data_IF_464620760366
#
_entry.id   IF_464620760366
#
_cell.length_a   1.000
_cell.length_b   1.000
_cell.length_c   1.000
_cell.angle_alpha   90.00
_cell.angle_beta   90.00
_cell.angle_gamma   90.00
#
_symmetry.space_group_name_H-M   'P 1'
#
loop_
_entity.id
_entity.type
_entity.pdbx_description
1 polymer ?
#
# COMPACT_ATOMS: atom_id res chain seq x y z
N UNK A 1 -4.90 -1.50 -23.12
CA UNK A 1 -6.39 -2.47 -23.26
C UNK A 1 -7.32 -1.54 -22.39
N UNK A 2 -8.36 -1.41 -22.48
CA UNK A 2 -9.66 -0.89 -22.26
C UNK A 2 -10.20 -1.62 -20.90
N UNK A 3 -10.40 -1.89 -19.75
CA UNK A 3 -10.36 -2.18 -18.74
C UNK A 3 -12.04 -2.42 -18.56
N UNK A 4 -13.49 -3.46 -18.36
CA UNK A 4 -14.61 -3.47 -17.83
C UNK A 4 -14.61 -2.66 -16.36
N UNK A 5 -15.71 -1.95 -16.11
CA UNK A 5 -15.73 -1.16 -14.85
C UNK A 5 -15.63 -2.03 -13.86
N UNK A 6 -15.87 -3.57 -13.37
CA UNK A 6 -15.48 -4.76 -12.52
C UNK A 6 -13.98 -4.47 -12.79
N UNK A 7 -13.31 -4.84 -13.56
CA UNK A 7 -11.92 -4.66 -13.52
C UNK A 7 -11.35 -3.79 -13.24
N UNK A 8 -11.61 -2.61 -13.31
CA UNK A 8 -11.44 -1.37 -12.84
C UNK A 8 -11.28 -0.81 -11.38
N UNK A 9 -12.59 -1.42 -10.91
CA UNK A 9 -12.82 -1.68 -9.37
C UNK A 9 -12.02 -2.64 -8.67
N UNK A 10 -11.71 -3.66 -9.36
CA UNK A 10 -10.89 -4.42 -8.85
C UNK A 10 -9.58 -4.13 -8.79
N UNK A 11 -8.69 -3.86 -10.10
CA UNK A 11 -7.62 -2.85 -9.91
C UNK A 11 -7.30 -2.09 -9.20
N UNK A 12 -7.71 -0.99 -8.88
CA UNK A 12 -8.43 0.42 -7.71
C UNK A 12 -8.43 0.00 -6.56
N UNK A 13 -9.04 -1.33 -6.21
CA UNK A 13 -9.33 -2.02 -4.86
C UNK A 13 -8.01 -2.43 -4.42
N UNK A 14 -7.28 -3.55 -5.25
CA UNK A 14 -5.81 -4.47 -5.10
C UNK A 14 -4.74 -3.11 -4.47
N UNK A 15 -4.29 -1.96 -5.72
CA UNK A 15 -4.10 -1.10 -6.02
C UNK A 15 -4.04 -0.33 -4.20
N UNK A 16 -5.08 -0.14 -3.60
CA UNK A 16 -5.51 0.54 -2.52
C UNK A 16 -4.84 -0.36 -1.56
N UNK A 17 -5.30 -1.85 -1.51
CA UNK A 17 -5.06 -3.17 -0.36
C UNK A 17 -2.95 -2.77 -0.55
N UNK A 18 -2.72 -2.27 -1.19
CA UNK A 18 -1.12 -2.23 -1.31
C UNK A 18 -0.42 -1.29 -1.09
N UNK A 19 -1.24 -0.14 -0.79
CA UNK A 19 -0.81 1.18 -0.30
C UNK A 19 0.35 1.87 -1.55
N UNK A 20 0.17 1.35 -3.12
CA UNK A 20 0.47 2.43 -4.01
C UNK A 20 2.37 1.78 -4.12
N UNK A 21 2.39 0.86 -2.81
CA UNK A 21 3.97 1.08 -3.23
C UNK A 21 4.62 -0.79 -3.85
N UNK A 22 4.24 -1.53 -3.27
CA UNK A 22 4.11 -3.09 -3.58
C UNK A 22 3.67 -3.68 -5.08
N UNK A 23 4.30 -3.18 -6.02
CA UNK A 23 3.41 -3.20 -7.70
C UNK A 23 3.58 -4.97 -7.83
N UNK A 24 4.96 -4.97 -8.00
CA UNK A 24 4.89 -6.79 -7.99
C UNK A 24 3.88 -7.66 -7.78
N UNK A 25 3.70 -7.94 -6.56
CA UNK A 25 2.83 -8.12 -5.72
C UNK A 25 1.18 -7.97 -6.43
N UNK A 26 0.89 -6.65 -6.34
CA UNK A 26 -0.16 -6.18 -7.29
C UNK A 26 -0.67 -6.54 -8.49
N UNK A 27 0.61 -6.73 -9.06
CA UNK A 27 0.77 -7.75 -10.48
C UNK A 27 0.77 -9.22 -10.56
N UNK A 28 1.07 -9.64 -9.61
CA UNK A 28 1.11 -11.32 -9.21
C UNK A 28 -0.52 -11.76 -9.14
N UNK A 29 -1.31 -11.07 -8.17
CA UNK A 29 -2.68 -10.90 -8.15
C UNK A 29 -3.60 -10.85 -9.03
N UNK A 30 -3.31 -9.67 -9.90
CA UNK A 30 -3.96 -9.52 -11.08
C UNK A 30 -4.10 -10.35 -12.15
N UNK A 31 -2.78 -11.01 -12.33
CA UNK A 31 -2.45 -11.82 -13.50
C UNK A 31 -2.93 -13.52 -12.88
N UNK A 32 -2.82 -13.32 -11.67
CA UNK A 32 -4.07 -14.50 -11.15
C UNK A 32 -5.61 -14.39 -11.72
N UNK A 33 -5.89 -13.00 -11.32
CA UNK A 33 -7.34 -12.73 -11.69
C UNK A 33 -7.67 -12.53 -13.53
N UNK A 34 -6.73 -13.37 -13.74
CA UNK A 34 -6.55 -12.81 -15.43
C UNK A 34 -6.74 -11.86 -16.22
N UNK A 35 -6.13 -10.85 -15.49
CA UNK A 35 -5.74 -9.08 -15.53
C UNK A 35 -4.28 -9.10 -15.76
N UNK A 36 -3.89 -8.87 -17.02
CA UNK A 36 -2.57 -8.60 -16.63
C UNK A 36 -2.02 -6.53 -17.47
N UNK A 37 -0.89 -6.58 -16.76
CA UNK A 37 -0.76 -5.38 -17.00
C UNK A 37 0.90 -5.40 -16.95
N UNK A 38 0.93 -4.09 -17.77
CA UNK A 38 3.33 -4.02 -18.06
C UNK A 38 2.66 -3.08 -16.42
N UNK A 39 4.44 -3.43 -16.17
CA UNK A 39 4.99 -2.67 -14.77
C UNK A 39 4.63 -1.01 -14.61
N UNK A 40 4.96 -0.79 -16.10
CA UNK A 40 5.04 0.77 -16.31
C UNK A 40 3.54 1.69 -16.38
N UNK A 41 2.19 0.66 -17.21
CA UNK A 41 1.08 0.77 -17.18
C UNK A 41 0.62 1.10 -15.25
N UNK A 42 0.36 0.04 -14.36
CA UNK A 42 0.33 -0.17 -13.51
C UNK A 42 0.63 0.75 -12.92
N UNK A 43 1.96 1.36 -12.93
CA UNK A 43 2.47 2.35 -11.72
C UNK A 43 2.54 3.69 -12.10
N UNK A 44 1.52 4.37 -13.62
CA UNK A 44 1.01 5.24 -14.14
C UNK A 44 -0.43 5.37 -13.48
N UNK A 45 -0.89 4.15 -13.74
CA UNK A 45 -2.54 3.93 -13.10
C UNK A 45 -2.40 4.38 -11.55
N UNK A 46 -1.47 3.66 -10.93
CA UNK A 46 -1.43 3.67 -9.28
C UNK A 46 -1.19 5.61 -9.06
N UNK A 47 -0.51 5.84 -9.50
CA UNK A 47 0.05 7.24 -9.59
C UNK A 47 -1.17 8.42 -9.97
N UNK A 48 -2.45 8.44 -10.65
CA UNK A 48 -3.31 8.72 -10.95
C UNK A 48 -4.55 8.58 -9.95
N UNK A 49 -4.63 7.31 -9.68
CA UNK A 49 -5.01 6.88 -8.55
C UNK A 49 -5.20 7.28 -6.94
N UNK A 50 -3.92 7.74 -6.89
CA UNK A 50 -3.22 8.31 -5.82
C UNK A 50 -3.55 9.37 -5.48
N UNK A 51 -3.42 10.32 -7.04
CA UNK A 51 -3.43 11.62 -6.83
C UNK A 51 -5.35 11.99 -7.17
N UNK A 52 -5.85 11.17 -7.03
CA UNK A 52 -7.69 11.07 -7.16
C UNK A 52 -7.66 11.29 -5.83
N UNK A 53 -7.55 10.20 -5.35
CA UNK A 53 -7.70 9.79 -4.04
C UNK A 53 -7.29 10.95 -2.76
N UNK A 54 -6.13 11.80 -3.37
CA UNK A 54 -5.49 12.93 -1.94
C UNK A 54 -6.47 13.77 -2.56
N UNK A 55 -7.03 14.03 -3.38
CA UNK A 55 -8.13 15.59 -3.95
C UNK A 55 -9.58 14.92 -3.15
N UNK A 56 -9.47 14.15 -2.57
CA UNK A 56 -10.98 13.51 -2.17
C UNK A 56 -11.55 14.25 -1.10
N UNK A 57 -12.30 14.63 -0.27
CA UNK A 57 -12.18 15.47 0.98
C UNK A 57 -12.50 14.47 2.08
N UNK A 58 -12.77 13.16 1.20
CA UNK A 58 -12.99 11.84 2.64
C UNK A 58 -11.93 11.49 2.46
N UNK A 59 -10.42 12.44 2.53
CA UNK A 59 -9.54 11.80 2.34
C UNK A 59 -9.29 11.25 4.09
N UNK A 60 -9.39 9.58 3.74
CA UNK A 60 -9.10 8.33 4.78
C UNK A 60 -7.27 8.88 5.67
N UNK A 61 -7.67 9.08 6.27
CA UNK A 61 -6.40 9.40 7.48
C UNK A 61 -6.33 8.15 7.93
N UNK A 62 -5.92 6.97 7.02
CA UNK A 62 -5.41 5.63 6.94
C UNK A 62 -4.10 5.89 7.48
N UNK A 63 -3.68 5.47 8.46
CA UNK A 63 -2.21 4.92 8.14
C UNK A 63 -2.30 3.58 8.07
N UNK A 64 -0.93 3.29 6.91
CA UNK A 64 -0.84 2.10 6.50
C UNK A 64 0.52 1.77 7.26
N UNK A 65 0.49 0.29 7.84
CA UNK A 65 1.43 -0.23 8.40
C UNK A 65 2.28 -1.25 7.38
N UNK A 66 3.22 -1.38 7.02
CA UNK A 66 3.83 -2.90 6.44
C UNK A 66 4.86 -3.59 7.54
N UNK A 67 4.21 -4.80 7.47
CA UNK A 67 4.62 -5.37 8.08
C UNK A 67 5.88 -6.68 7.11
N UNK A 68 7.38 -6.19 7.58
CA UNK A 68 8.06 -7.11 6.96
C UNK A 68 8.37 -8.24 7.84
N UNK A 69 7.99 -9.74 7.42
CA UNK A 69 8.43 -10.56 8.38
C UNK A 69 9.23 -11.26 7.24
N UNK A 70 10.52 -11.16 7.79
CA UNK A 70 11.86 -11.97 7.13
C UNK A 70 11.91 -13.38 6.68
N UNK A 71 10.93 -14.42 7.42
CA UNK A 71 10.93 -15.61 6.97
C UNK A 71 9.83 -15.61 5.87
N UNK A 72 8.83 -14.60 5.78
CA UNK A 72 7.98 -14.17 4.69
C UNK A 72 8.60 -14.09 3.33
N UNK A 73 8.41 -14.77 2.52
CA UNK A 73 8.51 -13.91 0.78
C UNK A 73 7.81 -12.48 0.49
N UNK A 74 6.76 -12.45 1.22
CA UNK A 74 5.85 -11.07 0.87
C UNK A 74 5.68 -10.20 2.07
N UNK A 75 5.46 -9.05 1.79
CA UNK A 75 5.36 -7.84 2.82
C UNK A 75 3.93 -8.13 3.20
N UNK A 76 3.21 -7.99 4.55
CA UNK A 76 2.14 -7.65 4.49
C UNK A 76 1.18 -5.82 4.52
N UNK A 77 0.69 -5.69 4.11
CA UNK A 77 0.22 -3.93 4.15
C UNK A 77 -1.18 -3.95 4.68
N UNK A 78 -0.85 -3.64 6.02
CA UNK A 78 -2.67 -3.10 6.69
C UNK A 78 -2.73 -2.11 6.92
N UNK A 79 -4.48 -1.79 6.69
CA UNK A 79 -4.53 -0.49 6.56
C UNK A 79 -5.32 -0.31 8.00
N UNK A 80 -5.36 0.94 8.80
CA UNK A 80 -5.84 1.44 10.11
C UNK A 80 -6.09 2.94 10.01
N UNK A 81 -7.47 3.40 10.79
CA UNK A 81 -7.86 4.65 11.02
C UNK A 81 -6.77 5.41 12.03
N UNK A 82 -6.16 3.98 12.86
CA UNK A 82 -5.29 4.71 14.26
C UNK A 82 -4.48 5.42 13.41
N UNK A 83 -4.05 6.50 14.27
CA UNK A 83 -2.79 7.85 13.88
C UNK A 83 -1.42 6.77 13.90
N UNK A 84 -0.63 7.46 13.11
CA UNK A 84 0.88 6.77 13.18
C UNK A 84 1.84 6.65 14.74
N UNK A 85 1.05 7.89 15.51
CA UNK A 85 1.83 7.90 16.83
C UNK A 85 1.38 6.58 17.88
N UNK A 86 -0.03 6.13 17.24
CA UNK A 86 -0.95 5.60 17.93
C UNK A 86 -0.16 3.92 17.79
N UNK A 87 -0.03 3.74 16.26
CA UNK A 87 0.96 2.22 16.02
C UNK A 87 2.20 2.39 16.27
N UNK A 88 2.70 2.86 16.38
CA UNK A 88 3.73 3.39 16.56
C UNK A 88 4.19 2.50 18.48
N UNK A 89 3.10 3.38 19.30
CA UNK A 89 3.14 3.29 20.64
C UNK A 89 3.10 2.12 20.62
N UNK A 90 1.36 1.37 20.47
CA UNK A 90 1.36 0.08 20.34
C UNK A 90 2.37 -0.96 20.07
N UNK A 91 3.29 -1.09 19.05
CA UNK A 91 4.37 -1.72 18.95
C UNK A 91 5.40 -1.37 19.67
N UNK A 92 5.99 -0.29 20.31
CA UNK A 92 6.83 -0.34 20.98
C UNK A 92 6.78 -0.76 22.82
N UNK A 93 4.73 -1.00 22.70
CA UNK A 93 4.75 -1.57 24.08
C UNK A 93 5.16 -3.01 23.81
N UNK A 94 5.51 -4.05 22.92
CA UNK A 94 6.16 -4.80 22.95
C UNK A 94 7.48 -5.38 23.39
N UNK A 95 7.87 -4.19 23.90
CA UNK A 95 9.17 -4.24 24.16
C UNK A 95 10.15 -4.42 23.17
N UNK A 96 10.02 -3.70 21.66
CA UNK A 96 11.14 -3.84 21.41
C UNK A 96 11.60 -2.18 21.17
N UNK A 97 13.14 -2.36 21.18
CA UNK A 97 13.87 -1.50 21.31
C UNK A 97 13.38 -0.49 19.96
N UNK A 98 13.00 1.17 20.81
CA UNK A 98 12.93 2.01 19.23
C UNK A 98 14.28 2.05 18.49
N UNK A 99 14.30 1.71 17.21
CA UNK A 99 15.24 1.81 16.56
C UNK A 99 14.69 3.62 16.42
N UNK A 100 15.96 3.99 16.95
CA UNK A 100 15.95 5.67 16.54
C UNK A 100 16.22 5.72 15.52
N UNK A 101 15.40 6.66 14.96
CA UNK A 101 15.65 6.80 13.39
C UNK A 101 16.81 7.59 12.94
N UNK A 102 17.79 7.00 12.34
CA UNK A 102 18.75 7.40 11.60
C UNK A 102 18.99 8.91 11.60
N UNK A 103 19.73 9.83 12.27
CA UNK A 103 19.58 11.38 12.05
C UNK A 103 19.85 11.71 10.60
N UNK A 104 18.94 12.71 9.65
CA UNK A 104 19.26 13.26 8.85
C UNK A 104 20.69 13.69 8.48
N UNK A 105 21.57 13.44 7.81
CA UNK A 105 22.97 14.13 8.24
C UNK A 105 22.62 15.52 7.23
N UNK A 106 22.49 16.85 7.99
CA UNK A 106 22.90 18.07 7.44
C UNK A 106 24.21 18.14 6.62
#
# INVERSE_FOLDING_TARGET
MKLTPDQQSKVDALIRRYGYVCFDLVKAELAASGITFSRSALHRHAQRLKSADLRSPSGLRETVVIVLDASAGAPTAIRTPASPETVVSAIGALGLPASAGRPEAA
#
